data_IF_858251235552
#
_entry.id   IF_858251235552
#
_cell.length_a   1.000
_cell.length_b   1.000
_cell.length_c   1.000
_cell.angle_alpha   90.00
_cell.angle_beta   90.00
_cell.angle_gamma   90.00
#
_symmetry.space_group_name_H-M   'P 1'
#
loop_
_entity.id
_entity.type
_entity.pdbx_description
1 polymer ?
#
# COMPACT_ATOMS: atom_id res chain seq x y z
N UNK A 1 -27.13 -15.65 -0.81
CA UNK A 1 -25.98 -17.14 -1.12
C UNK A 1 -24.83 -16.40 -1.23
N UNK A 2 -23.68 -16.29 -0.12
CA UNK A 2 -22.57 -15.98 0.00
C UNK A 2 -21.59 -16.56 -0.50
N UNK A 3 -21.30 -16.23 -1.74
CA UNK A 3 -20.02 -17.08 -2.82
C UNK A 3 -19.10 -17.51 -1.72
N UNK A 4 -18.53 -18.71 -1.83
CA UNK A 4 -17.11 -19.63 -1.35
C UNK A 4 -16.03 -18.35 -1.43
N UNK A 5 -15.35 -18.07 -0.74
CA UNK A 5 -14.16 -17.29 -0.90
C UNK A 5 -13.49 -18.44 -1.56
N UNK A 6 -12.78 -18.11 -2.80
CA UNK A 6 -11.73 -19.04 -3.35
C UNK A 6 -10.17 -19.58 -2.68
N UNK A 7 -9.75 -20.81 -2.89
CA UNK A 7 -8.33 -20.66 -2.11
C UNK A 7 -7.02 -19.80 -2.06
N UNK A 8 -7.21 -19.15 -3.52
CA UNK A 8 -6.64 -18.26 -3.91
C UNK A 8 -6.72 -16.99 -2.74
N UNK A 9 -8.04 -16.52 -2.53
CA UNK A 9 -8.44 -15.59 -1.79
C UNK A 9 -8.44 -15.69 -0.15
N UNK A 10 -8.33 -16.84 0.73
CA UNK A 10 -8.18 -17.41 1.81
C UNK A 10 -6.69 -16.87 1.83
N UNK A 11 -5.87 -17.62 0.88
CA UNK A 11 -4.24 -17.09 1.37
C UNK A 11 -3.62 -15.99 1.53
N UNK A 12 -4.45 -14.81 0.34
CA UNK A 12 -4.11 -13.50 0.89
C UNK A 12 -4.51 -12.90 1.72
N UNK A 13 -5.86 -13.61 2.37
CA UNK A 13 -6.32 -12.53 3.09
C UNK A 13 -5.47 -13.12 4.64
N UNK A 14 -4.89 -14.39 4.67
CA UNK A 14 -4.41 -15.02 5.80
C UNK A 14 -2.91 -14.00 5.69
N UNK A 15 -2.21 -13.56 4.46
CA UNK A 15 -1.41 -13.25 4.18
C UNK A 15 -1.31 -11.90 5.02
N UNK A 16 -2.23 -10.93 4.26
CA UNK A 16 -2.77 -10.08 4.64
C UNK A 16 -2.59 -9.73 6.32
N UNK A 17 -3.48 -10.54 6.99
CA UNK A 17 -3.39 -10.45 8.63
C UNK A 17 -2.49 -10.56 9.26
N UNK A 18 -1.60 -11.73 8.58
CA UNK A 18 0.20 -11.73 9.16
C UNK A 18 0.93 -10.62 9.21
N UNK A 19 0.41 -9.72 7.87
CA UNK A 19 1.59 -8.65 7.64
C UNK A 19 1.49 -7.96 8.33
N UNK A 20 -0.23 -7.53 8.95
CA UNK A 20 -0.90 -6.68 9.31
C UNK A 20 -1.09 -6.81 11.08
N UNK A 21 -0.76 -7.92 11.94
CA UNK A 21 -0.49 -8.37 13.09
C UNK A 21 0.75 -8.58 13.60
N UNK A 22 1.34 -9.11 12.47
CA UNK A 22 3.42 -9.24 12.83
C UNK A 22 4.22 -9.28 11.89
N UNK A 23 4.29 -8.26 11.03
CA UNK A 23 5.02 -7.53 9.99
C UNK A 23 4.91 -8.38 9.07
N UNK A 24 6.10 -7.97 8.35
CA UNK A 24 6.07 -8.60 6.52
C UNK A 24 7.38 -9.85 6.81
N UNK A 25 8.16 -9.64 7.99
CA UNK A 25 8.95 -10.73 8.62
C UNK A 25 8.26 -12.15 8.29
N UNK A 26 7.28 -11.91 9.25
CA UNK A 26 6.68 -13.15 9.51
C UNK A 26 6.12 -13.70 8.17
N UNK A 27 5.49 -13.15 7.25
CA UNK A 27 5.22 -13.85 5.98
C UNK A 27 6.40 -15.04 5.37
N UNK A 28 5.98 -16.25 5.95
CA UNK A 28 6.74 -17.25 5.27
C UNK A 28 5.58 -18.17 5.15
N UNK A 29 6.05 -19.44 3.87
CA UNK A 29 5.10 -19.97 3.02
C UNK A 29 4.24 -21.07 3.89
N UNK A 30 5.20 -21.43 5.08
CA UNK A 30 4.59 -22.44 6.27
C UNK A 30 3.40 -22.12 6.99
N UNK A 31 3.94 -20.62 7.18
CA UNK A 31 2.97 -19.55 8.08
C UNK A 31 1.72 -19.26 7.80
N UNK A 32 2.05 -18.83 6.36
CA UNK A 32 0.28 -18.59 5.35
C UNK A 32 -0.40 -19.49 5.12
N UNK A 33 0.14 -20.63 4.78
CA UNK A 33 -0.40 -21.98 4.98
C UNK A 33 -1.53 -22.81 5.52
N UNK A 34 -0.65 -22.56 6.95
CA UNK A 34 -1.34 -22.97 8.23
C UNK A 34 -2.33 -21.95 8.15
N UNK A 35 -2.26 -20.03 8.50
CA UNK A 35 -3.43 -19.64 8.56
C UNK A 35 -4.84 -19.57 7.51
N UNK A 36 -4.21 -20.07 6.25
CA UNK A 36 -5.23 -19.75 5.59
C UNK A 36 -6.18 -21.54 5.16
N UNK A 37 -5.62 -22.23 5.86
CA UNK A 37 -6.07 -23.86 6.18
C UNK A 37 -5.79 -24.82 4.73
N UNK A 38 -4.83 -24.54 4.18
CA UNK A 38 -4.49 -25.25 3.35
C UNK A 38 -3.03 -25.78 3.36
N UNK A 39 -3.38 -27.06 2.41
CA UNK A 39 -1.46 -27.84 1.94
C UNK A 39 -0.84 -26.26 1.75
N UNK A 40 0.45 -26.93 2.13
CA UNK A 40 1.68 -26.22 1.49
C UNK A 40 1.39 -26.13 -0.11
N UNK A 41 1.31 -27.63 -0.70
CA UNK A 41 1.63 -27.37 -2.19
C UNK A 41 -0.11 -26.50 -2.74
N UNK A 42 -0.72 -26.04 -2.00
CA UNK A 42 -1.47 -25.15 -2.67
C UNK A 42 -1.25 -23.99 -2.59
N UNK A 43 -0.41 -23.36 -1.79
CA UNK A 43 0.36 -22.22 -2.03
C UNK A 43 1.59 -22.18 -2.77
N UNK A 44 2.49 -23.21 -2.89
CA UNK A 44 3.59 -23.57 -3.94
C UNK A 44 2.95 -23.06 -5.36
N UNK A 45 1.29 -24.01 -5.78
CA UNK A 45 0.34 -23.95 -7.01
C UNK A 45 0.14 -22.52 -7.38
N UNK A 46 -0.68 -21.76 -6.31
CA UNK A 46 -0.93 -20.54 -6.49
C UNK A 46 0.17 -19.17 -6.80
N UNK A 47 1.10 -19.48 -5.84
CA UNK A 47 2.27 -18.61 -5.63
C UNK A 47 3.86 -18.90 -5.19
N UNK A 48 4.03 -19.15 -6.53
CA UNK A 48 5.67 -20.25 -6.67
C UNK A 48 6.52 -19.24 -6.22
N UNK A 49 6.13 -18.32 -6.38
CA UNK A 49 7.29 -17.68 -5.78
C UNK A 49 7.28 -16.30 -4.62
N UNK A 50 8.16 -16.12 -3.88
CA UNK A 50 7.76 -14.74 -2.52
C UNK A 50 7.70 -13.85 -3.76
N UNK A 51 7.84 -13.45 -4.91
CA UNK A 51 7.35 -12.01 -5.60
C UNK A 51 5.66 -11.96 -5.79
N UNK A 52 5.45 -13.20 -6.55
CA UNK A 52 4.03 -13.41 -7.08
C UNK A 52 3.58 -13.41 -5.75
N UNK A 53 3.64 -13.93 -4.72
CA UNK A 53 2.59 -13.45 -3.50
C UNK A 53 2.79 -11.69 -3.18
N UNK A 54 3.34 -11.25 -3.01
CA UNK A 54 3.73 -9.91 -2.73
C UNK A 54 3.11 -9.04 -4.01
N UNK A 55 3.12 -9.11 -4.65
CA UNK A 55 2.27 -8.45 -6.01
C UNK A 55 0.81 -8.74 -6.13
N UNK A 56 0.53 -9.77 -5.59
CA UNK A 56 -1.08 -10.38 -5.38
C UNK A 56 -1.39 -9.54 -3.68
N UNK A 57 -0.65 -9.39 -3.31
CA UNK A 57 -0.89 -8.61 -1.51
C UNK A 57 -1.18 -7.30 -1.72
N UNK A 58 -0.48 -6.45 -2.86
CA UNK A 58 -0.51 -5.24 -2.80
C UNK A 58 -1.66 -4.77 -4.05
N UNK A 59 -1.94 -5.53 -4.84
CA UNK A 59 -3.20 -5.76 -5.64
C UNK A 59 -4.29 -5.57 -4.85
N UNK A 60 -4.27 -6.57 -3.77
CA UNK A 60 -5.53 -7.10 -2.53
C UNK A 60 -5.53 -5.97 -1.84
N UNK A 61 -4.49 -5.35 -1.35
CA UNK A 61 -4.60 -4.41 0.13
C UNK A 61 -5.34 -3.13 -0.78
N UNK A 62 -4.85 -2.76 -2.21
CA UNK A 62 -5.36 -1.63 -3.21
C UNK A 62 -7.25 -2.14 -2.80
N UNK A 63 -7.59 -3.45 -3.24
CA UNK A 63 -8.75 -3.12 -3.37
C UNK A 63 -9.59 -3.51 -1.88
N UNK A 64 -9.44 -3.87 -1.03
CA UNK A 64 -9.66 -3.49 0.31
C UNK A 64 -9.61 -2.50 0.58
N UNK A 65 -8.69 -1.43 0.20
CA UNK A 65 -8.93 0.17 0.38
C UNK A 65 -9.61 0.95 -0.29
N UNK A 66 -10.29 0.66 -1.54
CA UNK A 66 -11.23 1.03 -2.97
C UNK A 66 -12.16 0.97 -1.94
N UNK A 67 -12.44 -0.59 -1.49
CA UNK A 67 -13.90 -1.08 -1.29
C UNK A 67 -14.59 -0.72 0.43
N UNK A 68 -13.09 -0.36 0.62
CA UNK A 68 -13.63 0.33 2.43
C UNK A 68 -14.05 2.08 2.39
N UNK A 69 -13.99 2.68 0.81
CA UNK A 69 -14.58 3.65 0.91
C UNK A 69 -13.39 4.53 0.21
N UNK A 70 -13.45 4.99 -1.18
CA UNK A 70 -12.78 6.44 -1.97
C UNK A 70 -13.10 7.39 -0.78
N UNK A 71 -11.87 7.56 -0.08
CA UNK A 71 -11.77 9.04 0.63
C UNK A 71 -12.48 9.76 0.13
N UNK A 72 -13.81 10.16 0.69
CA UNK A 72 -14.63 11.25 0.17
C UNK A 72 -14.76 12.64 0.57
N UNK A 73 -14.05 13.02 2.13
CA UNK A 73 -13.70 13.78 2.68
C UNK A 73 -12.29 14.28 2.92
N UNK A 74 -11.71 15.45 3.55
CA UNK A 74 -10.11 15.61 3.74
C UNK A 74 -9.48 14.97 4.34
N UNK A 75 -10.15 14.60 5.46
CA UNK A 75 -9.32 14.55 6.96
C UNK A 75 -9.15 12.65 6.51
N UNK A 76 -10.02 11.97 5.67
CA UNK A 76 -9.89 10.55 5.59
C UNK A 76 -8.88 10.22 4.56
N UNK A 77 -8.46 11.12 3.11
CA UNK A 77 -7.03 11.21 2.80
C UNK A 77 -6.25 11.30 3.32
N UNK A 78 -5.91 12.42 3.99
CA UNK A 78 -4.78 12.91 4.63
C UNK A 78 -4.39 11.83 5.81
N UNK A 79 -5.44 10.82 6.43
CA UNK A 79 -5.42 10.20 7.51
C UNK A 79 -4.72 8.56 6.47
N UNK A 80 -5.45 8.67 5.46
CA UNK A 80 -5.08 7.14 4.52
C UNK A 80 -3.65 7.63 4.45
N UNK A 81 -3.28 8.32 3.92
CA UNK A 81 -1.60 8.81 3.45
C UNK A 81 -0.51 8.13 4.59
N UNK A 82 -1.21 8.84 5.98
CA UNK A 82 -0.61 8.85 6.83
C UNK A 82 -0.44 7.97 7.19
N UNK A 83 -1.48 6.32 7.51
CA UNK A 83 -1.35 5.28 7.72
C UNK A 83 -0.91 4.57 6.70
N UNK A 84 -1.29 4.65 5.73
CA UNK A 84 -0.30 4.07 4.15
C UNK A 84 1.52 4.09 4.52
N UNK A 85 1.66 5.52 4.00
CA UNK A 85 2.97 6.00 4.15
C UNK A 85 4.00 6.28 5.25
N UNK A 86 3.45 6.59 6.36
CA UNK A 86 4.18 6.78 7.48
C UNK A 86 3.71 5.74 8.62
N UNK A 87 3.22 4.97 8.68
CA UNK A 87 2.99 3.73 9.52
C UNK A 87 4.01 2.74 9.20
N UNK A 88 4.81 2.40 10.14
CA UNK A 88 6.26 1.72 10.19
C UNK A 88 5.57 0.40 9.55
N UNK A 89 4.68 -0.09 9.80
CA UNK A 89 3.96 -1.89 9.40
C UNK A 89 4.18 -1.72 7.79
N UNK A 90 3.37 -0.83 7.24
CA UNK A 90 2.35 -0.33 5.83
C UNK A 90 4.24 -0.28 5.02
N UNK A 91 4.95 0.81 5.53
CA UNK A 91 6.22 1.46 4.62
C UNK A 91 7.20 0.31 4.75
N UNK A 92 7.23 -0.46 5.42
CA UNK A 92 8.29 -1.45 5.79
C UNK A 92 7.83 -3.01 4.64
N UNK A 93 6.74 -2.75 4.94
CA UNK A 93 5.59 -3.73 3.49
C UNK A 93 5.76 -3.22 2.47
N UNK A 94 5.69 -2.03 2.02
CA UNK A 94 5.75 -1.28 0.70
C UNK A 94 7.30 -1.68 0.35
N UNK A 95 8.32 -1.68 1.31
CA UNK A 95 9.92 -1.60 0.92
C UNK A 95 10.07 -3.15 0.60
N UNK A 96 9.51 -3.83 1.06
CA UNK A 96 10.08 -5.28 1.28
C UNK A 96 9.39 -5.91 -0.11
N UNK A 97 8.32 -4.91 -0.76
CA UNK A 97 7.41 -5.49 -2.13
C UNK A 97 8.65 -5.17 -2.82
N UNK A 98 9.36 -3.82 -3.15
CA UNK A 98 9.44 -3.31 -3.71
C UNK A 98 11.26 -3.70 -3.83
N UNK A 99 11.93 -4.09 -3.03
CA UNK A 99 12.72 -4.86 -3.01
C UNK A 99 13.29 -6.40 -3.24
N UNK A 100 11.31 -6.83 -3.21
CA UNK A 100 11.39 -8.35 -3.57
C UNK A 100 10.58 -8.77 -5.04
N UNK A 101 10.78 -7.62 -5.43
CA UNK A 101 9.88 -7.75 -6.58
C UNK A 101 10.48 -6.67 -7.77
N UNK A 102 11.65 -5.67 -7.83
CA UNK A 102 12.20 -4.49 -8.63
C UNK A 102 12.78 -5.23 -9.72
N UNK A 103 13.63 -6.21 -9.20
CA UNK A 103 14.54 -6.86 -10.05
C UNK A 103 13.89 -8.28 -11.06
N UNK A 104 12.79 -8.24 -11.04
CA UNK A 104 11.61 -9.30 -11.92
C UNK A 104 11.43 -8.26 -13.00
N UNK A 105 11.58 -8.25 -14.36
CA UNK A 105 11.05 -7.63 -15.40
C UNK A 105 9.67 -7.43 -15.50
N UNK A 106 9.04 -8.56 -15.53
CA UNK A 106 8.04 -9.04 -15.39
C UNK A 106 6.88 -8.59 -14.27
N UNK A 107 7.23 -8.19 -13.00
CA UNK A 107 6.68 -7.40 -11.93
C UNK A 107 6.77 -5.88 -12.22
N UNK A 108 7.82 -5.36 -12.44
CA UNK A 108 8.37 -4.15 -12.57
C UNK A 108 7.11 -3.34 -13.05
N UNK A 109 6.72 -3.56 -14.15
CA UNK A 109 5.07 -2.66 -14.34
C UNK A 109 3.92 -2.78 -13.69
N UNK A 110 3.83 -3.59 -13.11
CA UNK A 110 2.46 -4.46 -12.09
C UNK A 110 2.94 -2.72 -10.60
N UNK A 111 3.97 -3.28 -10.21
CA UNK A 111 4.51 -1.92 -8.88
C UNK A 111 4.20 -1.04 -9.37
N UNK A 112 5.00 -0.74 -10.71
CA UNK A 112 4.88 0.83 -11.20
C UNK A 112 3.62 1.20 -11.08
N UNK A 113 2.22 0.55 -11.74
CA UNK A 113 0.86 0.95 -11.62
C UNK A 113 0.48 1.31 -10.58
N UNK A 114 0.94 0.44 -10.01
CA UNK A 114 0.25 0.29 -8.36
C UNK A 114 0.82 1.81 -7.70
N UNK A 115 2.04 2.20 -7.83
CA UNK A 115 2.24 3.52 -7.20
C UNK A 115 1.84 4.57 -7.71
N UNK A 116 1.76 4.51 -9.22
CA UNK A 116 1.00 5.42 -9.86
C UNK A 116 -0.66 5.66 -9.72
N UNK A 117 -1.23 4.77 -9.20
CA UNK A 117 -2.75 4.27 -8.43
C UNK A 117 -2.61 5.46 -7.56
N UNK A 118 -1.80 5.96 -6.54
CA UNK A 118 -1.96 6.17 -5.17
C UNK A 118 -1.78 7.76 -5.84
N UNK A 119 -0.60 8.45 -6.98
CA UNK A 119 -0.17 9.39 -7.33
C UNK A 119 -1.95 10.06 -7.64
N UNK A 120 -2.32 9.48 -8.51
CA UNK A 120 -3.85 9.63 -9.46
C UNK A 120 -4.76 9.73 -8.54
N UNK A 121 -5.16 8.95 -7.28
CA UNK A 121 -5.91 9.53 -6.74
C UNK A 121 -5.32 10.90 -5.72
N UNK A 122 -4.41 11.10 -5.52
CA UNK A 122 -3.95 11.94 -5.00
C UNK A 122 -4.26 13.46 -6.04
N UNK A 123 -3.97 13.46 -7.03
CA UNK A 123 -4.30 14.11 -7.85
C UNK A 123 -5.84 14.47 -8.58
N UNK A 124 -6.42 13.10 -8.35
CA UNK A 124 -7.67 13.59 -8.48
C UNK A 124 -8.62 14.76 -7.28
N UNK A 125 -7.96 14.23 -5.90
CA UNK A 125 -8.10 15.07 -4.64
C UNK A 125 -8.35 16.16 -5.03
N UNK A 126 -7.43 16.98 -5.70
CA UNK A 126 -6.80 17.88 -5.71
C UNK A 126 -7.17 18.93 -6.74
N UNK A 127 -8.24 18.42 -7.92
CA UNK A 127 -8.54 18.26 -9.20
C UNK A 127 -7.00 18.47 -10.34
N UNK A 128 -6.42 17.24 -10.16
CA UNK A 128 -5.57 17.84 -10.63
C UNK A 128 -5.54 16.78 -11.71
N UNK A 129 -5.04 16.46 -13.17
CA UNK A 129 -4.46 15.33 -14.19
C UNK A 129 -3.61 14.46 -13.35
N UNK A 130 -4.49 13.19 -13.92
CA UNK A 130 -3.59 11.78 -13.26
C UNK A 130 -2.21 11.70 -13.42
N UNK A 131 -1.53 12.64 -14.47
CA UNK A 131 -0.08 12.58 -14.35
C UNK A 131 0.87 13.94 -13.69
N UNK A 132 -0.14 14.66 -13.28
CA UNK A 132 0.47 15.70 -12.51
C UNK A 132 1.99 15.19 -12.01
N UNK A 133 2.92 16.53 -12.13
CA UNK A 133 3.99 16.50 -11.71
C UNK A 133 4.27 16.92 -10.41
N UNK A 134 3.18 17.68 -9.62
CA UNK A 134 2.95 18.18 -8.31
C UNK A 134 2.80 17.11 -7.60
N UNK A 135 1.35 16.20 -7.62
CA UNK A 135 0.67 15.09 -7.13
C UNK A 135 2.47 14.04 -6.63
N UNK A 136 2.46 13.92 -8.23
CA UNK A 136 4.02 12.84 -8.05
C UNK A 136 4.73 13.38 -7.11
N UNK A 137 5.46 14.48 -6.95
CA UNK A 137 6.36 15.07 -6.31
C UNK A 137 6.03 15.08 -4.52
N UNK A 138 4.61 15.00 -4.26
CA UNK A 138 4.16 15.38 -2.75
C UNK A 138 3.99 13.80 -2.52
N UNK A 139 3.79 12.65 -3.14
CA UNK A 139 3.53 11.41 -2.70
C UNK A 139 5.28 11.16 -2.62
N UNK A 140 6.24 11.57 -3.43
CA UNK A 140 7.45 10.94 -3.43
C UNK A 140 8.25 11.82 -2.42
N UNK A 141 8.07 13.18 -1.96
CA UNK A 141 7.85 13.69 -0.77
C UNK A 141 7.69 13.00 1.10
N UNK A 142 6.27 12.46 0.69
CA UNK A 142 5.65 11.38 1.85
C UNK A 142 6.73 10.12 1.79
N UNK A 143 6.97 9.82 1.04
CA UNK A 143 7.51 7.89 0.79
C UNK A 143 9.00 8.07 1.53
N UNK A 144 9.63 9.28 1.18
CA UNK A 144 10.67 9.88 1.85
C UNK A 144 10.82 9.93 3.20
N UNK A 145 9.62 10.51 3.50
CA UNK A 145 9.01 11.17 5.32
C UNK A 145 8.87 9.62 5.78
N UNK A 146 8.37 8.83 5.35
CA UNK A 146 7.75 7.25 5.74
C UNK A 146 9.33 6.47 5.72
N UNK A 147 10.09 6.68 5.04
CA UNK A 147 11.81 6.11 4.62
C UNK A 147 12.17 6.47 6.06
N UNK A 148 12.13 8.01 6.12
CA UNK A 148 12.85 8.59 7.74
C UNK A 148 12.30 7.73 9.06
N UNK A 149 10.91 8.04 8.86
CA UNK A 149 10.41 7.65 10.37
C UNK A 149 10.83 6.59 10.34
N UNK A 150 11.19 5.39 9.27
CA UNK A 150 11.86 3.90 9.77
C UNK A 150 12.69 4.47 10.72
N UNK A 151 13.76 5.45 10.50
CA UNK A 151 15.12 5.99 11.29
C UNK A 151 14.70 6.93 12.76
N UNK A 152 14.43 7.55 12.54
CA UNK A 152 13.55 8.83 13.27
C UNK A 152 12.20 8.39 13.34
N UNK A 153 11.45 7.51 14.18
CA UNK A 153 10.04 7.07 15.04
C UNK A 153 9.16 8.81 15.23
N UNK A 154 9.85 10.11 15.61
CA UNK A 154 9.34 10.96 15.71
C UNK A 154 8.66 11.90 14.94
N UNK A 155 9.34 11.33 13.77
CA UNK A 155 8.51 11.88 12.41
C UNK A 155 7.51 10.86 11.88
N UNK A 156 6.65 9.99 12.45
CA UNK A 156 5.92 9.29 12.47
C UNK A 156 4.58 10.03 13.15
N UNK A 157 4.72 11.30 13.74
CA UNK A 157 3.74 12.25 14.53
C UNK A 157 3.51 12.85 13.83
N UNK A 158 3.64 13.33 12.58
CA UNK A 158 3.10 14.51 11.53
C UNK A 158 1.70 14.70 11.56
N UNK A 159 1.07 15.58 12.14
CA UNK A 159 -0.42 16.03 12.01
C UNK A 159 -0.61 16.40 10.64
N UNK A 160 -2.08 16.22 10.33
CA UNK A 160 -2.99 16.23 8.97
C UNK A 160 -2.33 17.32 8.57
N UNK A 161 -2.73 18.69 9.55
CA UNK A 161 -2.41 19.82 9.08
C UNK A 161 -1.09 20.64 8.50
N UNK A 162 0.24 19.41 8.88
CA UNK A 162 1.84 19.75 8.83
C UNK A 162 1.38 19.09 6.74
N UNK A 163 0.89 17.89 6.87
CA UNK A 163 0.54 17.17 5.38
C UNK A 163 -0.28 18.31 4.35
N UNK A 164 -1.54 18.64 5.29
CA UNK A 164 -1.74 20.07 4.44
C UNK A 164 -1.24 21.25 3.78
N UNK A 165 -0.34 21.52 4.87
CA UNK A 165 0.94 22.60 4.56
C UNK A 165 2.17 21.90 3.42
N UNK A 166 2.65 20.39 3.18
CA UNK A 166 3.30 20.01 2.73
C UNK A 166 2.48 19.85 1.40
N UNK A 167 1.60 19.24 0.84
CA UNK A 167 0.95 19.40 -0.18
C UNK A 167 0.37 21.18 -0.29
N UNK A 168 0.15 22.10 -0.40
CA UNK A 168 0.30 23.59 -0.58
C UNK A 168 1.81 23.75 -0.91
N UNK A 169 2.75 23.61 -0.36
CA UNK A 169 4.16 23.86 -0.82
C UNK A 169 4.27 23.33 -2.71
N UNK A 170 3.79 22.20 -3.03
CA UNK A 170 3.58 21.58 -4.34
C UNK A 170 2.16 22.39 -4.72
N UNK A 171 2.36 23.33 -4.59
CA UNK A 171 0.47 23.71 -5.04
C UNK A 171 -0.67 23.21 -5.33
N UNK A 172 -0.82 21.90 -4.22
CA UNK A 172 -2.03 21.37 -4.42
C UNK A 172 -2.80 21.87 -3.32
N UNK A 173 -3.62 22.55 -3.79
CA UNK A 173 -4.80 23.06 -2.52
C UNK A 173 -5.71 22.08 -2.71
N UNK A 174 -7.12 22.18 -1.72
CA UNK A 174 -8.05 22.25 -2.06
C UNK A 174 -8.36 22.87 -2.80
N UNK A 175 -9.72 22.45 -3.50
CA UNK A 175 -10.90 23.52 -4.76
C UNK A 175 -11.28 24.68 -3.61
N UNK A 176 -11.71 25.84 -3.87
CA UNK A 176 -12.21 26.59 -2.01
C UNK A 176 -13.60 26.00 -3.18
N UNK A 177 -14.73 25.82 -2.45
CA UNK A 177 -15.98 25.37 -2.51
C UNK A 177 -17.11 26.84 -2.76
#
# INVERSE_FOLDING_TARGET
MTAEISVRQRILNAALDIVEKDGVEALTQPRVAKAAGVRQSHLTYYFPRKADLFVALLQASHDRAERAGAATEADELFDTLRNLMLGRGRMRFFLAIVLGASEEDELRPILAAHAQGLTRRVAAYFGREADDPAAAGFVDRLRGFGLRALLEPGLAEIETGELERLAAEFGLRRPKN
#
